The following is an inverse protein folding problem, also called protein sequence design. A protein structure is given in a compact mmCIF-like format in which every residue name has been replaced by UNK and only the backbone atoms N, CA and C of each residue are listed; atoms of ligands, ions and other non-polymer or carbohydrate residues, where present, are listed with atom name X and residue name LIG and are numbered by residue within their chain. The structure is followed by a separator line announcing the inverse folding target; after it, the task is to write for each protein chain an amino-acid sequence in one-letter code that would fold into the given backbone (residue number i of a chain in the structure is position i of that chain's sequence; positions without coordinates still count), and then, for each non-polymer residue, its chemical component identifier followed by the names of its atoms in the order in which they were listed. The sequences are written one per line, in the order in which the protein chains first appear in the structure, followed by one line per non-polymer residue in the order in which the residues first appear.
data_IF_957050712753
#
_entry.id   IF_957050712753
#
_cell.length_a   1.000
_cell.length_b   1.000
_cell.length_c   1.000
_cell.angle_alpha   90.00
_cell.angle_beta   90.00
_cell.angle_gamma   90.00
#
_symmetry.space_group_name_H-M   'P 1'
#
loop_
_entity.id
_entity.type
_entity.pdbx_description
1 polymer ?
#
# COMPACT_ATOMS: atom_id res chain seq x y z
N UNK A 1 7.83 14.03 5.47
CA UNK A 1 7.12 12.56 5.79
C UNK A 1 6.08 12.75 4.61
N UNK A 2 5.71 12.07 3.76
CA UNK A 2 3.76 12.19 3.26
C UNK A 2 3.64 10.47 3.85
N UNK A 3 2.28 10.66 3.77
CA UNK A 3 1.71 9.30 4.30
C UNK A 3 0.79 8.75 3.36
N UNK A 4 0.81 7.20 3.12
CA UNK A 4 0.40 6.45 1.99
C UNK A 4 -0.86 5.58 2.52
N UNK A 5 -1.59 4.98 1.86
CA UNK A 5 -2.17 3.65 1.97
C UNK A 5 -2.45 2.67 0.61
N UNK A 6 -1.72 1.57 0.91
CA UNK A 6 -0.88 0.46 -0.05
C UNK A 6 -2.13 -1.05 0.29
N UNK A 7 -2.86 -1.29 -0.85
CA UNK A 7 -3.86 -2.53 -1.20
C UNK A 7 -2.93 -3.19 -0.92
N UNK A 8 -3.57 -4.85 -0.40
CA UNK A 8 -3.05 -6.27 -0.59
C UNK A 8 -4.55 -7.23 0.45
N UNK A 9 -4.49 -8.37 -1.17
CA UNK A 9 -5.00 -9.00 -0.18
C UNK A 9 -4.50 -9.96 0.67
N UNK A 10 -5.40 -10.15 1.89
CA UNK A 10 -4.29 -11.04 3.18
C UNK A 10 -3.90 -12.15 2.39
N UNK A 11 -5.12 -13.04 1.64
CA UNK A 11 -4.48 -13.75 0.86
C UNK A 11 -3.26 -14.20 0.13
N UNK A 12 -3.18 -13.30 -0.46
CA UNK A 12 -1.56 -12.76 -1.10
C UNK A 12 -0.47 -12.45 -0.38
N UNK A 13 -0.48 -11.34 0.47
CA UNK A 13 0.43 -10.82 1.23
C UNK A 13 -0.46 -10.23 2.49
N UNK A 14 -0.25 -10.37 3.50
CA UNK A 14 -0.91 -9.91 4.83
C UNK A 14 0.27 -9.50 5.48
N UNK A 15 -0.27 -8.41 6.41
CA UNK A 15 0.34 -7.19 7.41
C UNK A 15 1.37 -8.84 8.64
N UNK A 16 1.05 -9.88 8.98
CA UNK A 16 1.83 -11.05 9.33
C UNK A 16 2.87 -11.83 8.48
N UNK A 17 3.05 -11.84 7.19
CA UNK A 17 3.64 -12.16 6.45
C UNK A 17 4.84 -11.12 6.51
N UNK A 18 4.18 -10.13 6.50
CA UNK A 18 5.45 -8.29 6.29
C UNK A 18 6.64 -8.94 7.84
N UNK A 19 5.54 -8.51 8.77
CA UNK A 19 6.39 -8.79 9.83
C UNK A 19 7.03 -9.81 9.83
N UNK A 20 6.77 -11.00 9.27
CA UNK A 20 7.63 -12.60 9.78
C UNK A 20 8.74 -12.19 8.24
N UNK A 21 8.59 -11.36 7.60
CA UNK A 21 9.56 -11.50 6.65
C UNK A 21 11.13 -11.56 7.22
N UNK A 22 12.51 -11.44 6.63
CA UNK A 22 14.05 -11.20 6.60
C UNK A 22 13.49 -9.61 6.60
N UNK A 23 14.08 -9.44 7.81
CA UNK A 23 14.28 -7.77 8.47
C UNK A 23 13.14 -6.89 8.29
N UNK A 24 11.88 -7.63 8.44
CA UNK A 24 10.93 -7.41 8.22
C UNK A 24 10.19 -6.42 7.37
N UNK A 25 10.69 -6.89 6.10
CA UNK A 25 10.74 -6.30 4.97
C UNK A 25 10.41 -7.02 3.50
N UNK A 26 9.55 -6.20 2.48
CA UNK A 26 9.46 -6.97 1.65
C UNK A 26 8.97 -5.86 -0.17
N UNK A 27 9.38 -6.42 -0.64
CA UNK A 27 9.31 -5.19 -2.31
C UNK A 27 7.63 -5.54 -2.06
N UNK A 28 7.18 -4.35 -2.84
CA UNK A 28 5.71 -4.21 -3.05
C UNK A 28 5.42 -3.93 -4.34
N UNK A 29 5.86 -5.39 -4.92
CA UNK A 29 5.19 -5.96 -6.55
C UNK A 29 4.05 -5.63 -7.16
N UNK A 30 3.87 -6.08 -8.24
CA UNK A 30 2.75 -6.21 -8.83
C UNK A 30 1.61 -5.02 -9.13
N UNK A 31 1.88 -3.76 -8.99
CA UNK A 31 1.24 -2.74 -9.35
C UNK A 31 1.49 -2.66 -10.46
N UNK A 32 0.36 -2.56 -11.34
CA UNK A 32 -0.28 -2.26 -12.46
C UNK A 32 -1.16 -1.36 -13.11
N UNK A 33 -1.34 -0.58 -12.23
CA UNK A 33 -2.20 0.43 -12.32
C UNK A 33 -0.76 1.83 -12.95
N UNK A 34 -0.92 2.54 -13.81
CA UNK A 34 -0.30 3.53 -14.41
C UNK A 34 0.00 4.32 -12.96
N UNK A 35 -1.46 5.36 -12.54
CA UNK A 35 -1.74 6.02 -11.41
C UNK A 35 -0.97 6.13 -10.31
N UNK A 36 -1.14 4.81 -10.08
CA UNK A 36 -0.83 4.06 -8.39
C UNK A 36 0.78 3.46 -8.74
N UNK A 37 1.34 3.62 -9.41
CA UNK A 37 3.12 3.36 -10.22
C UNK A 37 3.82 4.58 -10.01
N UNK A 38 2.48 5.69 -10.22
CA UNK A 38 3.47 7.08 -10.38
C UNK A 38 3.42 7.70 -9.06
N UNK A 39 2.59 7.63 -8.23
CA UNK A 39 2.84 7.74 -6.62
C UNK A 39 4.02 7.27 -6.31
N UNK A 40 4.38 5.93 -6.43
CA UNK A 40 5.28 4.95 -5.82
C UNK A 40 6.03 5.55 -6.46
N UNK A 41 6.53 5.72 -7.46
CA UNK A 41 7.95 6.17 -8.59
C UNK A 41 8.55 7.81 -8.44
N UNK A 42 7.27 9.15 -8.36
CA UNK A 42 7.60 10.24 -8.36
C UNK A 42 7.78 10.64 -7.23
N UNK A 43 6.75 10.21 -6.08
CA UNK A 43 6.61 10.83 -4.39
C UNK A 43 7.10 10.29 -3.13
N UNK A 44 7.37 9.04 -3.16
CA UNK A 44 7.36 8.01 -2.39
C UNK A 44 8.73 8.48 -1.78
N UNK A 45 8.97 8.75 -0.70
CA UNK A 45 10.11 8.88 -0.27
C UNK A 45 10.87 7.70 0.97
N UNK A 46 12.00 7.04 1.27
CA UNK A 46 12.46 6.02 2.40
C UNK A 46 12.20 7.08 3.77
N UNK A 47 11.12 6.03 4.86
CA UNK A 47 10.76 6.77 5.96
C UNK A 47 9.61 7.32 5.91
N UNK A 48 8.69 7.22 4.41
CA UNK A 48 7.01 7.93 4.30
C UNK A 48 6.47 6.31 4.93
N UNK A 49 5.24 7.16 5.77
CA UNK A 49 4.65 5.92 6.47
C UNK A 49 2.81 5.84 5.58
N UNK A 50 2.99 3.83 5.84
CA UNK A 50 1.88 3.24 4.67
C UNK A 50 0.78 2.75 5.80
N UNK A 51 -0.63 3.18 5.71
CA UNK A 51 -1.21 2.58 6.00
C UNK A 51 -1.80 1.29 5.51
N UNK A 52 -1.28 0.19 6.29
CA UNK A 52 -1.41 -0.80 5.55
C UNK A 52 -2.96 -1.49 5.30
N UNK A 53 -3.27 -1.60 3.85
CA UNK A 53 -4.43 -2.21 3.99
C UNK A 53 -4.97 -3.70 3.39
N UNK A 54 -6.31 -4.63 4.08
CA UNK A 54 -6.42 -5.47 3.43
C UNK A 54 -7.38 -5.34 2.81
N UNK A 55 -7.74 -6.20 1.51
CA UNK A 55 -8.98 -5.96 0.46
C UNK A 55 -9.76 -7.15 0.53
N UNK A 56 -10.87 -6.69 0.09
CA UNK A 56 -11.71 -7.98 -0.37
C UNK A 56 -12.33 -8.78 0.71
N UNK A 57 -11.25 -9.42 1.65
CA UNK A 57 -12.33 -9.99 2.91
C UNK A 57 -12.02 -9.28 3.40
N UNK A 58 -12.97 -8.82 4.68
CA UNK A 58 -13.26 -8.23 6.16
C UNK A 58 -12.19 -6.88 5.68
N UNK A 59 -12.24 -6.10 4.42
CA UNK A 59 -11.28 -4.62 4.44
C UNK A 59 -11.64 -3.62 5.26
N UNK A 60 -10.09 -3.34 5.73
CA UNK A 60 -9.78 -2.60 6.49
C UNK A 60 -8.09 -2.16 6.64
N UNK A 61 -8.20 -1.06 7.29
CA UNK A 61 -6.58 -0.88 7.76
C UNK A 61 -5.92 -1.88 8.87
N UNK A 62 -4.99 -2.39 8.74
CA UNK A 62 -4.92 -3.52 9.92
C UNK A 62 -3.21 -2.99 10.64
N UNK A 63 -2.40 -2.15 10.18
CA UNK A 63 -1.38 -1.67 10.83
C UNK A 63 -0.83 -0.63 9.94
N UNK A 64 0.59 -0.60 10.17
CA UNK A 64 1.37 0.41 9.70
C UNK A 64 3.05 -0.09 9.21
N UNK A 65 3.56 0.12 7.64
CA UNK A 65 4.39 0.02 7.56
C UNK A 65 5.01 1.20 7.23
N UNK A 66 6.18 1.34 6.55
CA UNK A 66 7.65 2.33 6.12
C UNK A 66 7.57 1.93 4.97
N UNK A 67 8.32 3.16 3.75
CA UNK A 67 8.64 2.91 3.00
C UNK A 67 10.44 2.91 3.35
N UNK A 68 10.81 1.43 2.95
CA UNK A 68 12.09 0.98 3.55
C UNK A 68 13.39 1.07 2.25
N UNK A 69 13.28 1.35 0.92
CA UNK A 69 13.72 1.62 -0.38
C UNK A 69 12.74 2.74 -1.08
N UNK A 70 13.22 3.77 -2.09
CA UNK A 70 12.66 3.98 -3.02
C UNK A 70 12.57 2.82 -4.48
N UNK A 71 11.60 3.92 -4.94
CA UNK A 71 11.26 3.19 -5.87
C UNK A 71 12.50 2.95 -7.06
N UNK A 72 12.34 1.24 -7.55
CA UNK A 72 12.92 0.81 -8.68
C UNK A 72 12.23 -0.08 -9.44
N UNK A 73 12.46 -0.53 -10.92
CA UNK A 73 11.84 -1.63 -11.37
C UNK A 73 11.50 -2.73 -10.98
N UNK A 74 10.01 -3.10 -11.31
CA UNK A 74 8.94 -4.41 -10.76
C UNK A 74 9.60 -5.58 -11.77
N UNK A 75 10.75 -6.13 -11.40
CA UNK A 75 10.69 -7.25 -12.11
C UNK A 75 9.99 -8.44 -12.23
N UNK A 76 9.16 -8.51 -11.41
CA UNK A 76 8.04 -9.67 -11.88
C UNK A 76 7.60 -9.44 -12.88
N UNK A 77 7.50 -8.09 -13.31
CA UNK A 77 6.53 -8.18 -14.75
C UNK A 77 7.56 -8.49 -15.70
N UNK A 78 8.53 -9.06 -15.78
CA UNK A 78 9.20 -9.37 -17.01
C UNK A 78 9.52 -11.07 -16.85
N UNK A 79 8.70 -11.70 -15.83
CA UNK A 79 9.00 -13.11 -15.32
C UNK A 79 7.67 -13.47 -16.38
N UNK A 80 7.63 -14.48 -17.18
CA UNK A 80 6.20 -15.20 -17.55
C UNK A 80 5.48 -16.12 -16.98
N UNK A 81 6.24 -16.60 -15.89
CA UNK A 81 5.22 -18.04 -14.97
C UNK A 81 4.75 -16.44 -13.81
N UNK A 82 5.09 -15.25 -13.98
CA UNK A 82 4.11 -14.49 -12.65
C UNK A 82 3.11 -14.26 -13.27
N UNK A 83 1.87 -14.07 -12.08
CA UNK A 83 0.73 -13.15 -12.56
C UNK A 83 0.47 -12.09 -12.98
N UNK A 84 1.57 -11.17 -12.53
CA UNK A 84 1.59 -9.82 -13.07
C UNK A 84 2.67 -9.24 -14.48
N UNK A 85 2.82 -10.54 -14.70
CA UNK A 85 3.69 -10.65 -16.45
C UNK A 85 3.12 -9.43 -17.35
N UNK A 86 3.90 -8.59 -17.84
CA UNK A 86 3.88 -7.67 -19.05
C UNK A 86 4.77 -8.12 -19.86
N UNK A 87 4.84 -8.46 -20.69
CA UNK A 87 5.45 -8.71 -22.25
C UNK A 87 5.88 -7.01 -22.53
N UNK A 88 5.66 -5.94 -22.52
CA UNK A 88 5.83 -4.83 -22.85
C UNK A 88 6.73 -4.01 -21.94
N UNK A 89 6.91 -4.77 -20.67
CA UNK A 89 8.24 -4.38 -19.76
C UNK A 89 9.34 -4.92 -19.87
N UNK A 90 10.65 -3.94 -20.19
CA UNK A 90 12.20 -4.77 -20.41
C UNK A 90 13.09 -4.55 -19.28
N UNK A 91 13.87 -4.92 -18.76
CA UNK A 91 15.18 -4.45 -18.49
C UNK A 91 15.66 -2.87 -18.39
N UNK A 92 15.44 -2.94 -19.76
CA UNK A 92 15.96 -1.72 -20.60
C UNK A 92 15.14 -0.50 -20.56
N UNK A 93 13.76 -1.11 -21.02
CA UNK A 93 12.66 -0.07 -20.50
C UNK A 93 11.34 -0.42 -19.54
N UNK A 94 11.65 -0.43 -18.47
CA UNK A 94 11.02 -0.64 -17.56
C UNK A 94 9.69 -0.27 -17.79
N UNK A 95 8.23 -0.67 -17.82
CA UNK A 95 6.95 -0.09 -17.65
C UNK A 95 6.29 0.06 -16.32
N UNK A 96 6.52 -1.08 -14.83
CA UNK A 96 6.32 -0.83 -13.55
C UNK A 96 7.72 -0.81 -12.57
N UNK A 97 7.07 -0.39 -11.47
CA UNK A 97 8.33 0.15 -10.41
C UNK A 97 7.09 -0.40 -9.53
N UNK A 98 8.34 -0.58 -8.28
CA UNK A 98 7.81 -1.07 -7.20
C UNK A 98 8.92 -0.62 -5.65
N UNK A 99 8.91 -0.35 -4.71
CA UNK A 99 8.88 0.06 -3.45
C UNK A 99 9.67 -1.28 -2.42
N UNK A 100 10.42 -0.96 -1.77
CA UNK A 100 10.71 -2.14 -1.05
C UNK A 100 9.97 -1.29 0.70
N UNK A 101 8.89 -2.29 1.67
CA UNK A 101 8.06 -1.90 2.82
C UNK A 101 8.79 -2.61 4.03
N UNK A 102 8.88 -1.82 4.88
CA UNK A 102 9.46 -2.89 6.19
C UNK A 102 8.00 -2.46 7.49
N UNK A 103 7.83 -3.45 7.75
CA UNK A 103 6.95 -3.75 9.06
C UNK A 103 6.82 -2.31 10.09
N UNK A 104 6.30 -2.09 11.16
CA UNK A 104 6.28 -0.89 11.77
C UNK A 104 5.54 -1.20 12.89
N UNK A 105 3.70 -1.49 12.82
CA UNK A 105 2.95 -2.09 13.43
C UNK A 105 1.82 -2.45 13.40
N UNK A 106 1.55 -3.82 13.94
CA UNK A 106 0.16 -4.37 13.64
C UNK A 106 -0.78 -3.58 14.54
N UNK A 107 -1.86 -2.97 13.74
CA UNK A 107 -3.25 -2.84 14.84
C UNK A 107 -3.90 -4.04 16.19
N UNK A 108 -4.34 -4.02 17.03
CA UNK A 108 -4.49 -4.93 18.25
C UNK A 108 -6.41 -5.01 17.71
N UNK A 109 -6.68 -3.70 16.82
CA UNK A 109 -7.95 -3.53 15.98
C UNK A 109 -8.27 -3.47 14.60
N UNK A 110 -8.39 -4.11 13.51
CA UNK A 110 -7.71 -3.51 12.64
C UNK A 110 -9.83 -2.62 12.35
N UNK A 111 -9.51 -1.85 11.80
CA UNK A 111 -10.03 0.02 11.28
C UNK A 111 -11.02 -0.90 10.15
N UNK A 112 -11.95 -1.56 10.20
CA UNK A 112 -13.10 -1.64 8.68
C UNK A 112 -13.48 -0.30 8.06
N UNK A 113 -13.04 -0.84 6.60
CA UNK A 113 -13.98 0.57 5.71
C UNK A 113 -14.94 0.61 6.14
N UNK A 114 -16.23 0.00 6.92
CA UNK A 114 -16.95 0.55 6.92
C UNK A 114 -17.43 1.55 8.49
N UNK A 115 -16.23 1.21 9.47
CA UNK A 115 -16.10 2.80 10.03
C UNK A 115 -15.15 3.48 9.77
N UNK A 116 -14.56 4.23 8.78
CA UNK A 116 -13.84 4.89 8.05
C UNK A 116 -15.15 6.28 7.76
N UNK A 117 -16.37 5.33 6.97
CA UNK A 117 -17.39 6.17 6.47
C UNK A 117 -18.45 7.06 7.68
N UNK A 118 -18.43 8.25 6.61
CA UNK A 118 -18.90 9.14 7.84
C UNK A 118 -18.10 9.99 9.16
N UNK A 119 -16.95 9.35 8.95
CA UNK A 119 -15.69 9.95 10.25
C UNK A 119 -15.82 11.49 9.51
N UNK A 120 -15.57 12.46 10.31
CA UNK A 120 -15.19 13.56 10.12
C UNK A 120 -14.14 13.74 9.91
N UNK A 121 -13.54 14.82 8.78
CA UNK A 121 -12.09 14.19 8.17
C UNK A 121 -11.60 13.49 7.43
N UNK A 122 -12.67 12.50 6.92
CA UNK A 122 -12.26 11.53 5.88
C UNK A 122 -12.81 11.72 4.67
N UNK A 123 -13.56 12.41 4.24
CA UNK A 123 -14.86 12.66 3.61
C UNK A 123 -14.23 12.73 2.38
N UNK A 124 -13.24 13.18 2.51
CA UNK A 124 -11.94 13.55 0.59
C UNK A 124 -11.33 12.20 0.71
N UNK A 125 -11.02 11.18 1.78
CA UNK A 125 -10.11 10.02 1.53
C UNK A 125 -10.51 9.38 -0.03
N UNK A 126 -9.27 9.03 -0.16
CA UNK A 126 -9.17 8.35 -2.03
C UNK A 126 -9.88 7.11 -2.02
N UNK A 127 -9.66 6.22 -0.41
CA UNK A 127 -10.01 4.97 -0.31
C UNK A 127 -11.66 5.02 -0.21
N UNK A 128 -12.09 6.02 -0.44
CA UNK A 128 -13.91 5.86 0.46
C UNK A 128 -14.56 6.60 -0.82
N UNK A 129 -13.90 7.32 -2.32
CA UNK A 129 -14.67 7.91 -3.36
C UNK A 129 -15.26 6.65 -3.83
N UNK A 130 -16.63 6.78 -4.54
CA UNK A 130 -17.41 5.80 -5.30
C UNK A 130 -16.38 5.99 -6.55
N UNK A 131 -15.85 4.57 -6.87
CA UNK A 131 -15.09 3.94 -8.07
C UNK A 131 -14.01 4.11 -8.09
N UNK A 132 -13.00 4.42 -7.04
CA UNK A 132 -11.66 4.53 -7.00
C UNK A 132 -11.46 2.93 -7.09
N UNK A 133 -10.10 2.81 -7.72
CA UNK A 133 -9.86 1.20 -8.13
C UNK A 133 -8.09 1.24 -7.91
N UNK A 134 -7.86 2.64 -7.21
CA UNK A 134 -6.10 2.66 -6.79
C UNK A 134 -5.84 1.80 -5.78
N UNK A 135 -4.85 0.80 -6.00
CA UNK A 135 -4.27 0.38 -5.09
C UNK A 135 -3.26 0.92 -3.99
N UNK A 136 -2.89 2.09 -4.46
CA UNK A 136 -2.08 3.00 -3.93
C UNK A 136 -2.60 4.81 -4.10
N UNK A 137 -2.54 5.20 -2.80
CA UNK A 137 -3.29 6.42 -2.90
C UNK A 137 -2.81 7.29 -1.70
N UNK A 138 -2.29 8.61 -1.67
CA UNK A 138 -1.56 9.52 -1.05
C UNK A 138 -3.07 9.54 0.39
N UNK A 139 -2.16 9.66 0.86
CA UNK A 139 -3.11 10.08 2.42
C UNK A 139 -2.46 11.29 2.92
N UNK A 140 -3.82 11.94 3.80
CA UNK A 140 -3.18 13.25 4.47
C UNK A 140 -2.85 13.44 5.42
N UNK A 141 -1.74 14.09 6.19
CA UNK A 141 -1.77 14.08 7.67
C UNK A 141 -2.94 14.37 8.73
N UNK A 142 -3.57 14.59 8.76
CA UNK A 142 -5.26 14.37 9.07
C UNK A 142 -5.91 13.10 9.15
N UNK A 143 -6.11 12.58 7.61
CA UNK A 143 -6.83 11.28 7.59
C UNK A 143 -5.92 10.29 7.77
N UNK A 144 -4.61 9.92 8.20
CA UNK A 144 -3.82 9.40 8.56
C UNK A 144 -3.91 9.38 9.99
N UNK A 145 -4.10 10.37 11.08
CA UNK A 145 -4.05 10.93 12.33
C UNK A 145 -5.55 10.42 12.56
N UNK A 146 -6.29 10.54 11.78
CA UNK A 146 -7.63 9.87 12.13
C UNK A 146 -7.46 8.55 11.89
N UNK A 147 -7.29 7.63 11.33
CA UNK A 147 -7.57 6.45 11.09
C UNK A 147 -6.21 5.73 12.18
N UNK A 148 -5.33 6.10 12.55
CA UNK A 148 -4.44 5.35 13.54
C UNK A 148 -4.91 5.73 15.22
N UNK A 149 -5.60 6.88 15.21
CA UNK A 149 -6.72 6.86 16.36
C UNK A 149 -7.72 5.57 16.35
N UNK A 150 -8.33 5.30 15.82
CA UNK A 150 -9.81 4.96 15.70
C UNK A 150 -8.65 3.43 15.53
N UNK A 151 -7.58 3.21 15.80
CA UNK A 151 -6.91 1.82 15.92
C UNK A 151 -6.69 1.29 17.04
N UNK A 152 -6.49 2.60 17.66
CA UNK A 152 -5.96 2.72 19.04
C UNK A 152 -6.87 2.72 20.45
N UNK A 153 -8.08 2.67 19.83
CA UNK A 153 -9.37 3.18 20.95
C UNK A 153 -9.75 1.20 21.45
#
# INVERSE_FOLDING_TARGET
MKYWLMKTEPGCFSIDDLAAAPNQTSSWDGVRNFQARNFMRDDMSVGDLILFYHSVKNPGVVGIARVARESYPDHTAWNPADRHFDPRSTPEKPLWFMVDVQFVEKFPHPVPLASLRGVKGLEMMELLKKGSRLSVTPVTDEEFKIVTRLARQ
#
